data_IF_884372428920
#
_entry.id   IF_884372428920
#
_cell.length_a   1.000
_cell.length_b   1.000
_cell.length_c   1.000
_cell.angle_alpha   90.00
_cell.angle_beta   90.00
_cell.angle_gamma   90.00
#
_symmetry.space_group_name_H-M   'P 1'
#
loop_
_entity.id
_entity.type
_entity.pdbx_description
1 polymer ?
#
# COMPACT_ATOMS: atom_id res chain seq x y z
N UNK A 1 17.67 -61.64 63.11
CA UNK A 1 17.70 -60.55 62.31
C UNK A 1 16.71 -59.31 62.05
N UNK A 2 15.27 -59.99 62.13
CA UNK A 2 14.11 -59.07 62.86
C UNK A 2 14.16 -58.19 64.04
N UNK A 3 14.77 -58.38 64.99
CA UNK A 3 14.87 -57.85 66.40
C UNK A 3 15.69 -56.42 65.92
N UNK A 4 16.19 -56.23 65.01
CA UNK A 4 17.33 -55.20 64.53
C UNK A 4 16.65 -54.23 63.72
N UNK A 5 16.13 -54.49 62.77
CA UNK A 5 15.15 -53.76 62.07
C UNK A 5 13.86 -53.34 62.84
N UNK A 6 13.66 -53.97 64.41
CA UNK A 6 12.93 -53.05 65.09
C UNK A 6 12.92 -51.75 65.90
N UNK A 7 14.13 -51.91 65.83
CA UNK A 7 14.91 -50.77 66.45
C UNK A 7 15.41 -49.40 65.92
N UNK A 8 15.62 -49.55 64.71
CA UNK A 8 16.10 -48.87 63.92
C UNK A 8 14.37 -48.03 62.75
N UNK A 9 13.45 -48.83 63.13
CA UNK A 9 12.24 -47.86 62.55
C UNK A 9 12.09 -46.64 62.14
N UNK A 10 12.48 -46.10 62.70
CA UNK A 10 12.65 -43.87 62.37
C UNK A 10 13.06 -44.13 61.53
N UNK A 11 14.79 -44.39 61.21
CA UNK A 11 15.70 -44.15 60.57
C UNK A 11 14.92 -45.00 58.86
N UNK A 12 14.83 -46.00 58.79
CA UNK A 12 13.82 -46.48 57.28
C UNK A 12 12.47 -45.61 57.14
N UNK A 13 11.53 -44.70 58.01
CA UNK A 13 10.84 -44.12 57.85
C UNK A 13 11.28 -42.83 56.60
N UNK A 14 12.58 -42.36 57.78
CA UNK A 14 13.19 -41.44 57.10
C UNK A 14 13.97 -41.10 56.04
N UNK A 15 14.59 -42.33 55.99
CA UNK A 15 14.86 -43.20 54.49
C UNK A 15 13.95 -43.13 53.50
N UNK A 16 12.57 -44.19 53.93
CA UNK A 16 11.72 -43.88 52.61
C UNK A 16 11.05 -42.67 52.00
N UNK A 17 11.20 -41.68 53.32
CA UNK A 17 10.29 -40.32 52.97
C UNK A 17 11.35 -39.47 51.91
N UNK A 18 12.31 -39.51 52.33
CA UNK A 18 13.70 -38.88 51.79
C UNK A 18 14.22 -39.28 50.28
N UNK A 19 13.89 -41.16 50.33
CA UNK A 19 13.71 -41.24 48.36
C UNK A 19 12.49 -41.17 47.48
N UNK A 20 10.90 -41.23 48.30
CA UNK A 20 10.53 -41.11 47.62
C UNK A 20 9.66 -39.46 47.42
N UNK A 21 9.90 -38.51 47.89
CA UNK A 21 10.00 -37.46 48.44
C UNK A 21 11.04 -36.67 47.05
N UNK A 22 12.50 -37.04 47.03
CA UNK A 22 13.30 -37.34 45.64
C UNK A 22 12.64 -37.74 44.21
N UNK A 23 12.05 -38.47 44.52
CA UNK A 23 11.17 -38.82 43.56
C UNK A 23 10.21 -38.26 42.62
N UNK A 24 9.66 -37.69 43.49
CA UNK A 24 8.14 -36.79 43.35
C UNK A 24 8.63 -35.21 43.03
N UNK A 25 9.74 -34.86 43.72
CA UNK A 25 10.34 -33.78 43.35
C UNK A 25 10.79 -33.72 42.08
N UNK A 26 11.85 -34.84 41.75
CA UNK A 26 12.16 -34.58 40.34
C UNK A 26 11.41 -34.78 39.19
N UNK A 27 10.56 -35.46 39.73
CA UNK A 27 9.16 -36.09 38.44
C UNK A 27 8.58 -34.45 38.47
N UNK A 28 8.47 -33.49 39.41
CA UNK A 28 7.56 -32.56 39.15
C UNK A 28 8.71 -31.64 38.51
N UNK A 29 10.26 -31.19 38.88
CA UNK A 29 10.68 -30.46 38.24
C UNK A 29 11.15 -30.97 36.70
N UNK A 30 10.98 -31.95 36.15
CA UNK A 30 11.12 -32.31 34.81
C UNK A 30 9.79 -32.12 34.02
N UNK A 31 8.78 -32.41 34.79
CA UNK A 31 7.24 -32.26 34.17
C UNK A 31 7.14 -30.32 34.12
N UNK A 32 7.47 -29.75 35.01
CA UNK A 32 7.48 -28.47 34.94
C UNK A 32 8.29 -28.20 34.24
N UNK A 33 9.73 -28.32 33.71
CA UNK A 33 10.06 -27.87 32.57
C UNK A 33 10.06 -27.96 31.26
N UNK A 34 9.30 -29.30 31.18
CA UNK A 34 8.68 -29.36 29.89
C UNK A 34 7.29 -28.49 29.50
N UNK A 35 6.62 -28.36 30.49
CA UNK A 35 5.53 -27.52 30.33
C UNK A 35 5.84 -25.57 30.05
N UNK A 36 6.96 -25.29 30.46
CA UNK A 36 7.42 -24.02 30.25
C UNK A 36 7.99 -23.95 29.12
N UNK A 37 9.04 -24.92 28.47
CA UNK A 37 9.64 -25.12 27.31
C UNK A 37 8.21 -25.00 26.12
N UNK A 38 7.46 -25.65 26.01
CA UNK A 38 6.36 -26.35 25.61
C UNK A 38 5.86 -25.07 25.28
N UNK A 39 5.41 -24.22 26.45
CA UNK A 39 4.65 -22.75 26.44
C UNK A 39 5.28 -21.71 26.06
N UNK A 40 6.52 -21.62 25.68
CA UNK A 40 7.98 -20.62 25.07
C UNK A 40 7.96 -21.37 23.99
N UNK A 41 7.83 -22.81 23.18
CA UNK A 41 8.00 -23.26 22.18
C UNK A 41 6.81 -23.09 21.01
N UNK A 42 5.76 -22.59 21.82
CA UNK A 42 4.21 -22.37 21.42
C UNK A 42 4.04 -20.82 20.86
N UNK A 43 4.47 -20.01 21.74
CA UNK A 43 4.42 -18.43 21.70
C UNK A 43 5.73 -18.09 20.48
N UNK A 44 6.66 -18.73 20.46
CA UNK A 44 7.33 -18.23 18.99
C UNK A 44 7.71 -18.98 18.26
N UNK A 45 6.57 -20.02 17.94
CA UNK A 45 6.08 -20.97 16.47
C UNK A 45 4.93 -19.78 16.30
N UNK A 46 4.18 -19.42 17.06
CA UNK A 46 3.07 -18.29 17.00
C UNK A 46 3.61 -17.23 16.29
N UNK A 47 4.62 -16.34 16.69
CA UNK A 47 5.04 -15.57 16.21
C UNK A 47 5.60 -15.40 15.07
N UNK A 48 6.59 -16.89 14.75
CA UNK A 48 7.38 -16.78 13.60
C UNK A 48 6.39 -17.13 12.14
N UNK A 49 4.93 -17.51 12.60
CA UNK A 49 3.72 -18.25 11.66
C UNK A 49 3.17 -16.68 11.28
N UNK A 50 3.02 -15.92 12.27
CA UNK A 50 2.68 -14.49 12.03
C UNK A 50 3.74 -13.48 11.08
N UNK A 51 5.07 -13.70 11.30
CA UNK A 51 6.21 -12.88 10.91
C UNK A 51 6.19 -13.38 9.29
N UNK A 52 6.20 -14.75 9.30
CA UNK A 52 6.56 -15.63 7.42
C UNK A 52 5.34 -14.78 7.30
N UNK A 53 3.51 -14.92 7.69
CA UNK A 53 2.76 -14.68 7.02
C UNK A 53 2.67 -13.37 6.13
N UNK A 54 2.85 -12.02 7.14
CA UNK A 54 3.11 -10.69 6.73
C UNK A 54 4.23 -11.10 5.71
N UNK A 55 5.26 -11.18 5.94
CA UNK A 55 6.69 -11.01 4.68
C UNK A 55 5.73 -11.44 3.27
N UNK A 56 5.30 -13.08 3.54
CA UNK A 56 4.54 -13.30 2.07
C UNK A 56 4.03 -12.51 0.86
N UNK A 57 2.47 -11.97 2.38
CA UNK A 57 1.94 -11.08 1.92
C UNK A 57 2.56 -9.61 0.85
N UNK A 58 3.31 -9.14 2.00
CA UNK A 58 4.01 -8.20 1.48
C UNK A 58 4.59 -8.46 0.17
N UNK A 59 5.46 -9.41 0.00
CA UNK A 59 6.05 -9.67 -1.26
C UNK A 59 4.92 -10.31 -2.57
N UNK A 60 4.47 -10.89 -1.89
CA UNK A 60 3.04 -11.30 -3.10
C UNK A 60 2.10 -9.46 -3.53
N UNK A 61 2.01 -8.71 -2.61
CA UNK A 61 1.29 -7.44 -3.10
C UNK A 61 2.28 -6.60 -3.91
N UNK A 62 3.59 -6.52 -3.44
CA UNK A 62 4.77 -5.82 -4.09
C UNK A 62 5.04 -6.36 -5.35
N UNK A 63 4.83 -7.57 -5.46
CA UNK A 63 4.81 -8.59 -6.96
C UNK A 63 3.50 -8.03 -8.05
N UNK A 64 2.43 -7.98 -7.53
CA UNK A 64 1.32 -7.84 -8.25
C UNK A 64 1.57 -6.34 -8.55
N UNK A 65 1.95 -5.27 -8.03
CA UNK A 65 2.07 -3.82 -8.41
C UNK A 65 3.07 -3.98 -9.25
N UNK A 66 4.64 -4.20 -8.96
CA UNK A 66 5.48 -4.49 -10.17
C UNK A 66 4.97 -4.63 -11.20
N UNK A 67 3.81 -6.35 -11.40
CA UNK A 67 3.54 -6.60 -12.63
C UNK A 67 1.82 -5.87 -13.17
N UNK A 68 2.09 -4.90 -12.50
CA UNK A 68 0.51 -4.03 -13.18
C UNK A 68 1.28 -2.44 -13.87
N UNK A 69 2.76 -2.49 -12.58
CA UNK A 69 3.33 -1.34 -13.56
C UNK A 69 3.24 -1.32 -15.13
N UNK A 70 4.16 -2.18 -15.52
CA UNK A 70 4.72 -2.30 -16.93
C UNK A 70 3.26 -2.38 -17.77
N UNK A 71 2.27 -2.50 -17.24
CA UNK A 71 0.79 -2.45 -18.14
C UNK A 71 0.08 -1.09 -18.26
N UNK A 72 0.38 -0.69 -17.01
CA UNK A 72 0.29 0.73 -16.97
C UNK A 72 0.49 1.79 -17.65
N UNK A 73 1.79 1.35 -17.53
CA UNK A 73 2.91 2.20 -18.75
C UNK A 73 2.44 2.20 -19.54
N UNK A 74 2.65 0.99 -20.34
CA UNK A 74 2.29 0.42 -22.15
C UNK A 74 1.11 1.60 -22.45
N UNK A 75 -0.47 1.45 -21.31
CA UNK A 75 -1.52 1.97 -21.64
C UNK A 75 -1.27 3.36 -21.68
N UNK A 76 -0.26 4.13 -20.55
CA UNK A 76 -0.52 5.27 -20.68
C UNK A 76 0.38 6.02 -21.94
N UNK A 77 1.55 5.23 -22.44
CA UNK A 77 2.39 5.25 -23.41
C UNK A 77 0.98 5.01 -24.87
N UNK A 78 0.26 3.94 -24.84
CA UNK A 78 -0.50 4.41 -25.79
C UNK A 78 -1.72 5.38 -25.99
N UNK A 79 -2.54 5.87 -24.64
CA UNK A 79 -2.74 6.93 -24.99
C UNK A 79 -2.12 8.64 -25.15
N UNK A 80 -1.72 8.24 -24.54
CA UNK A 80 -0.23 9.99 -24.53
C UNK A 80 1.01 9.43 -25.06
N UNK A 81 1.02 9.31 -26.60
CA UNK A 81 1.82 8.96 -27.82
C UNK A 81 2.93 9.93 -27.84
N UNK A 82 3.91 10.24 -26.79
CA UNK A 82 4.65 11.51 -27.01
C UNK A 82 6.25 11.08 -28.05
N UNK A 83 6.21 9.97 -28.78
CA UNK A 83 7.24 9.29 -29.28
C UNK A 83 6.99 9.14 -30.64
N UNK A 84 5.50 9.25 -31.27
CA UNK A 84 5.29 9.07 -32.54
C UNK A 84 5.05 10.27 -32.67
N UNK A 85 4.81 11.53 -31.80
CA UNK A 85 5.11 12.82 -31.80
C UNK A 85 6.53 13.42 -32.56
N UNK A 86 7.07 13.20 -31.65
CA UNK A 86 8.14 13.33 -32.30
C UNK A 86 9.36 12.64 -33.34
N UNK A 87 8.82 11.55 -33.58
CA UNK A 87 9.12 10.45 -35.00
C UNK A 87 8.69 11.80 -35.89
N UNK A 88 7.58 12.28 -35.81
CA UNK A 88 6.84 13.02 -37.27
C UNK A 88 7.01 14.34 -36.83
N UNK A 89 8.05 14.84 -36.09
CA UNK A 89 8.52 15.88 -36.01
C UNK A 89 10.17 16.01 -36.21
N UNK A 90 10.20 15.19 -36.80
CA UNK A 90 12.12 14.42 -36.82
C UNK A 90 12.24 14.29 -38.62
N UNK A 91 10.44 14.05 -39.04
CA UNK A 91 10.57 12.97 -40.37
C UNK A 91 10.00 13.97 -41.49
N UNK A 92 9.14 14.71 -41.15
CA UNK A 92 8.56 15.85 -41.27
C UNK A 92 8.95 17.71 -41.44
N UNK A 93 9.30 18.13 -42.60
CA UNK A 93 9.80 19.20 -42.75
C UNK A 93 9.14 20.66 -42.90
N UNK A 94 7.73 20.57 -43.13
CA UNK A 94 6.74 21.52 -43.35
C UNK A 94 5.30 21.18 -42.00
N UNK A 95 4.70 22.53 -41.40
CA UNK A 95 3.44 22.58 -40.34
C UNK A 95 4.29 21.78 -39.14
N UNK A 96 5.66 22.42 -38.62
CA UNK A 96 6.08 21.83 -37.13
C UNK A 96 5.63 22.04 -35.88
N UNK A 97 4.65 23.51 -36.17
CA UNK A 97 4.00 24.23 -35.17
C UNK A 97 2.62 23.32 -34.12
N UNK A 98 2.06 23.18 -34.94
CA UNK A 98 0.94 22.42 -34.35
C UNK A 98 1.18 20.81 -33.62
N UNK A 99 2.40 20.19 -34.06
CA UNK A 99 2.97 19.25 -33.38
C UNK A 99 3.98 19.50 -32.23
N UNK A 100 4.12 20.17 -31.98
CA UNK A 100 5.13 21.03 -31.18
C UNK A 100 4.09 21.50 -30.06
N UNK A 101 2.81 21.99 -30.51
CA UNK A 101 1.72 22.47 -29.56
C UNK A 101 1.38 20.78 -28.61
N UNK A 102 0.54 19.99 -29.31
CA UNK A 102 0.26 18.40 -29.30
C UNK A 102 1.33 17.97 -28.51
N UNK A 103 2.49 17.95 -28.72
CA UNK A 103 3.89 17.21 -27.49
C UNK A 103 3.86 18.15 -26.87
N UNK A 104 3.80 19.47 -26.60
CA UNK A 104 3.97 20.33 -25.09
C UNK A 104 2.01 19.10 -24.27
N UNK A 105 0.96 19.31 -24.82
CA UNK A 105 -0.23 18.74 -24.16
C UNK A 105 0.21 17.33 -23.73
N UNK A 106 0.80 16.71 -24.05
CA UNK A 106 0.80 15.10 -24.28
C UNK A 106 1.83 14.69 -23.46
N UNK A 107 3.18 15.58 -23.00
CA UNK A 107 4.00 15.76 -22.02
C UNK A 107 3.59 16.05 -20.74
N UNK A 108 2.99 17.01 -20.29
CA UNK A 108 2.35 17.23 -19.35
C UNK A 108 1.73 16.57 -18.65
N UNK A 109 0.54 15.95 -19.75
CA UNK A 109 -0.54 15.15 -19.22
C UNK A 109 -0.10 13.60 -18.60
N UNK A 110 1.34 13.34 -19.39
CA UNK A 110 1.71 12.45 -18.87
C UNK A 110 2.43 12.12 -17.42
N UNK A 111 3.30 13.45 -17.40
CA UNK A 111 3.46 13.58 -16.36
C UNK A 111 2.33 13.77 -14.81
N UNK A 112 1.91 14.49 -14.99
CA UNK A 112 0.34 14.21 -14.25
C UNK A 112 -0.26 12.93 -13.84
N UNK A 113 -0.85 12.39 -15.05
CA UNK A 113 -1.72 10.84 -15.09
C UNK A 113 -0.06 10.30 -14.48
N UNK A 114 0.95 10.62 -14.81
CA UNK A 114 2.10 9.10 -13.97
C UNK A 114 1.86 9.42 -12.34
N UNK A 115 1.70 10.69 -11.77
CA UNK A 115 1.38 10.90 -11.07
C UNK A 115 0.66 10.08 -9.66
N UNK A 116 -0.32 10.95 -10.58
CA UNK A 116 -1.84 10.21 -10.14
C UNK A 116 -1.51 8.29 -10.13
N UNK A 117 -1.36 7.76 -11.40
CA UNK A 117 -1.02 6.35 -11.13
C UNK A 117 0.09 5.80 -9.87
N UNK A 118 1.03 6.67 -9.79
CA UNK A 118 1.51 6.42 -8.25
C UNK A 118 1.20 6.55 -7.17
N UNK A 119 0.40 7.59 -6.94
CA UNK A 119 -0.86 7.44 -5.84
C UNK A 119 -1.43 6.45 -5.90
N UNK A 120 -2.21 6.50 -6.78
CA UNK A 120 -3.18 5.05 -7.06
C UNK A 120 -2.37 3.66 -6.75
N UNK A 121 -1.14 3.13 -7.20
CA UNK A 121 -0.63 2.18 -6.56
C UNK A 121 -0.43 2.01 -5.50
N UNK A 122 0.27 3.17 -4.91
CA UNK A 122 1.12 3.31 -3.28
C UNK A 122 -0.61 2.96 -2.86
N UNK A 123 -1.88 3.55 -2.97
CA UNK A 123 -3.25 3.39 -2.81
C UNK A 123 -3.67 1.24 -2.30
N UNK A 124 -3.35 1.16 -3.31
CA UNK A 124 -3.46 -0.43 -3.28
C UNK A 124 -2.57 -1.41 -2.85
N UNK A 125 -1.09 -0.79 -2.70
CA UNK A 125 -0.42 -1.77 -1.47
C UNK A 125 -0.69 -1.41 -0.04
N UNK A 126 -1.67 -0.44 0.13
CA UNK A 126 -2.32 0.07 1.78
C UNK A 126 -3.47 -0.82 1.89
N UNK A 127 -4.35 -0.96 0.64
CA UNK A 127 -5.64 -1.95 0.55
C UNK A 127 -5.17 -3.17 1.01
N UNK A 128 -4.30 -3.74 1.00
CA UNK A 128 -3.48 -5.62 0.59
C UNK A 128 -2.89 -5.17 2.11
N UNK A 129 -2.03 -4.18 2.86
CA UNK A 129 -2.03 -4.18 4.17
C UNK A 129 -2.96 -4.30 5.19
N UNK A 130 -3.67 -3.14 4.84
CA UNK A 130 -5.29 -3.21 5.51
C UNK A 130 -6.15 -4.88 5.95
N UNK A 131 -6.58 -5.57 4.28
CA UNK A 131 -6.78 -6.90 4.36
C UNK A 131 -6.00 -7.54 5.36
N UNK A 132 -4.77 -7.45 4.96
CA UNK A 132 -3.86 -8.33 5.91
C UNK A 132 -3.40 -8.09 7.55
N UNK A 133 -3.83 -6.78 8.02
CA UNK A 133 -3.87 -6.64 9.23
C UNK A 133 -5.58 -7.05 9.62
N UNK A 134 -6.84 -6.94 8.96
CA UNK A 134 -7.43 -7.86 9.46
C UNK A 134 -7.35 -9.36 9.75
N UNK A 135 -6.76 -10.13 9.22
CA UNK A 135 -6.72 -11.45 8.62
C UNK A 135 -6.01 -11.65 10.01
N UNK A 136 -5.03 -11.22 10.50
CA UNK A 136 -3.88 -11.15 11.55
C UNK A 136 -4.40 -11.23 12.49
N UNK A 137 -5.79 -9.98 12.67
CA UNK A 137 -6.30 -9.68 14.22
C UNK A 137 -7.04 -11.36 13.99
N UNK A 138 -7.61 -11.96 13.29
CA UNK A 138 -8.57 -12.78 13.38
C UNK A 138 -8.37 -14.40 13.51
N UNK A 139 -6.80 -14.06 13.10
CA UNK A 139 -5.75 -15.88 12.90
C UNK A 139 -5.70 -15.43 15.07
N UNK A 140 -5.45 -14.53 15.27
CA UNK A 140 -5.49 -14.43 16.88
C UNK A 140 -6.64 -14.70 17.72
N UNK A 141 -7.47 -15.21 17.05
CA UNK A 141 -9.52 -15.17 17.87
C UNK A 141 -9.92 -16.38 17.46
N UNK A 142 -8.89 -17.38 16.29
CA UNK A 142 -9.35 -18.46 15.86
C UNK A 142 -10.76 -18.76 15.15
N UNK A 143 -11.00 -17.64 14.41
CA UNK A 143 -12.39 -17.22 13.51
C UNK A 143 -11.92 -17.38 12.15
N UNK A 144 -11.20 -18.52 11.67
CA UNK A 144 -11.03 -17.95 10.29
C UNK A 144 -12.43 -18.82 9.57
N UNK A 145 -12.99 -17.71 8.84
CA UNK A 145 -13.95 -17.47 7.17
C UNK A 145 -14.80 -16.46 7.15
N UNK A 146 -14.74 -16.43 5.68
CA UNK A 146 -15.60 -15.45 4.95
C UNK A 146 -15.58 -14.27 4.68
N UNK A 147 -14.61 -13.40 5.82
CA UNK A 147 -14.93 -11.06 5.82
C UNK A 147 -13.14 -11.51 4.79
N UNK A 148 -12.16 -12.60 4.63
CA UNK A 148 -11.29 -12.60 4.20
C UNK A 148 -10.99 -12.42 2.60
N UNK A 149 -12.05 -13.53 2.22
CA UNK A 149 -12.24 -13.85 0.52
C UNK A 149 -12.93 -12.76 0.03
N UNK A 150 -13.63 -11.97 0.69
CA UNK A 150 -14.77 -10.93 0.23
C UNK A 150 -14.10 -9.30 -0.02
N UNK A 151 -12.92 -9.47 0.94
CA UNK A 151 -12.00 -7.98 0.86
C UNK A 151 -10.79 -8.63 -0.61
N UNK A 152 -10.87 -9.50 -0.34
CA UNK A 152 -9.27 -9.74 -2.07
C UNK A 152 -10.11 -9.74 -2.96
N UNK A 153 -11.73 -10.47 -3.14
CA UNK A 153 -11.86 -10.39 -4.16
C UNK A 153 -12.32 -9.00 -4.62
N UNK A 154 -12.65 -8.16 -3.70
CA UNK A 154 -12.93 -6.57 -3.91
C UNK A 154 -11.64 -5.61 -4.62
N UNK A 155 -10.83 -6.06 -3.87
CA UNK A 155 -9.11 -5.31 -3.71
C UNK A 155 -9.19 -6.08 -6.08
N UNK A 156 -9.66 -7.17 -6.14
CA UNK A 156 -9.60 -7.48 -7.32
C UNK A 156 -10.08 -7.03 -8.30
N UNK A 157 -10.99 -6.76 -8.34
CA UNK A 157 -12.64 -5.95 -9.00
C UNK A 157 -11.82 -4.22 -8.73
N UNK A 158 -11.69 -3.72 -8.23
CA UNK A 158 -11.13 -2.37 -8.06
C UNK A 158 -10.04 -2.50 -8.75
N UNK A 159 -8.53 -2.84 -9.04
CA UNK A 159 -7.45 -3.35 -9.84
C UNK A 159 -7.66 -3.17 -11.10
N UNK A 160 -8.65 -4.33 -11.47
CA UNK A 160 -9.47 -4.59 -12.91
C UNK A 160 -9.90 -2.94 -13.59
N UNK A 161 -10.52 -2.15 -12.48
CA UNK A 161 -11.34 -1.28 -12.70
C UNK A 161 -10.74 -0.20 -13.09
N UNK A 162 -9.33 -0.31 -12.66
CA UNK A 162 -8.60 0.95 -12.94
C UNK A 162 -7.54 0.50 -13.88
N UNK A 163 -7.71 -0.63 -14.55
CA UNK A 163 -6.96 -1.31 -15.73
C UNK A 163 -7.39 -0.82 -16.76
N UNK A 164 -9.13 -0.68 -16.50
CA UNK A 164 -9.96 -1.10 -17.83
C UNK A 164 -10.53 0.37 -17.94
N UNK A 165 -11.72 1.37 -17.23
CA UNK A 165 -12.24 2.36 -17.45
C UNK A 165 -11.68 3.20 -16.47
N UNK A 166 -11.07 3.13 -15.31
CA UNK A 166 -10.18 3.79 -14.53
C UNK A 166 -9.74 5.03 -15.20
N UNK A 167 -8.18 4.40 -15.97
CA UNK A 167 -7.22 4.34 -16.78
C UNK A 167 -8.18 5.66 -17.48
N UNK A 168 -8.68 5.14 -18.74
CA UNK A 168 -8.98 5.89 -19.66
C UNK A 168 -9.60 7.44 -19.42
N UNK A 169 -10.69 6.82 -18.80
CA UNK A 169 -11.06 8.34 -17.98
C UNK A 169 -10.34 9.63 -17.61
N UNK A 170 -9.21 8.85 -16.53
CA UNK A 170 -8.48 9.97 -15.96
C UNK A 170 -8.03 10.50 -16.96
N UNK A 171 -7.11 9.53 -18.34
CA UNK A 171 -5.94 10.33 -19.11
C UNK A 171 -6.78 11.07 -19.84
N UNK A 172 -8.07 11.17 -20.21
CA UNK A 172 -8.77 11.73 -21.31
C UNK A 172 -9.33 12.89 -20.10
N UNK A 173 -9.34 12.67 -18.64
CA UNK A 173 -9.64 14.36 -18.24
C UNK A 173 -8.40 15.07 -17.98
N UNK A 174 -7.65 14.82 -17.52
CA UNK A 174 -6.18 15.14 -17.40
C UNK A 174 -5.91 15.80 -19.00
N UNK A 175 -5.86 15.20 -19.81
CA UNK A 175 -5.47 15.60 -21.45
C UNK A 175 -6.45 16.77 -21.48
N UNK A 176 -7.95 16.95 -21.56
CA UNK A 176 -8.41 18.46 -21.49
C UNK A 176 -8.35 19.25 -21.18
N UNK A 177 -7.61 19.09 -19.27
CA UNK A 177 -7.70 20.10 -18.50
C UNK A 177 -6.00 20.68 -19.06
N UNK A 178 -5.34 19.31 -19.21
CA UNK A 178 -3.61 20.39 -19.73
C UNK A 178 -4.14 20.83 -21.14
N UNK A 179 -4.81 20.50 -22.05
CA UNK A 179 -5.08 21.20 -23.20
C UNK A 179 -5.64 22.87 -22.77
N UNK A 180 -6.71 22.57 -22.07
CA UNK A 180 -7.45 24.17 -21.64
C UNK A 180 -6.62 24.92 -20.99
N UNK A 181 -5.38 24.94 -19.91
CA UNK A 181 -4.59 25.52 -19.12
C UNK A 181 -2.88 25.99 -20.51
N UNK A 182 -2.76 24.95 -21.14
CA UNK A 182 -1.27 25.05 -22.09
C UNK A 182 -1.87 25.88 -23.20
N UNK A 183 -2.82 25.69 -23.82
CA UNK A 183 -3.60 26.70 -24.67
C UNK A 183 -2.91 28.39 -24.90
N UNK A 184 -3.09 28.72 -23.07
CA UNK A 184 -2.71 30.01 -23.10
C UNK A 184 -1.25 30.48 -22.87
N UNK A 185 -0.62 29.28 -22.97
CA UNK A 185 1.31 29.81 -23.16
C UNK A 185 1.74 28.69 -24.56
N UNK A 186 2.85 30.27 -25.09
CA UNK A 186 3.36 30.18 -26.52
C UNK A 186 4.11 29.33 -26.19
N UNK A 187 4.87 28.32 -27.16
CA UNK A 187 5.92 27.31 -27.20
C UNK A 187 7.48 28.22 -26.57
N UNK A 188 7.64 29.70 -27.14
CA UNK A 188 8.70 30.48 -26.66
C UNK A 188 8.77 31.78 -25.46
N UNK A 189 8.03 31.05 -24.82
CA UNK A 189 7.85 31.82 -23.17
C UNK A 189 8.90 30.78 -22.51
N UNK A 190 9.75 31.82 -21.72
CA UNK A 190 10.49 31.22 -21.04
C UNK A 190 9.57 31.17 -19.29
N UNK A 191 9.60 29.66 -19.27
CA UNK A 191 9.10 28.88 -18.05
C UNK A 191 9.89 29.16 -16.88
N UNK A 192 9.80 29.79 -15.78
CA UNK A 192 10.75 29.76 -14.73
C UNK A 192 9.99 28.39 -13.84
N UNK A 193 11.35 28.04 -12.79
CA UNK A 193 10.63 26.62 -12.29
C UNK A 193 9.41 26.90 -11.20
N UNK A 194 9.18 27.98 -10.71
CA UNK A 194 7.98 28.71 -10.08
C UNK A 194 6.48 28.70 -11.29
N UNK A 195 6.70 29.39 -12.53
CA UNK A 195 5.58 29.34 -13.42
C UNK A 195 5.45 27.51 -13.94
N UNK A 196 6.42 26.68 -13.99
CA UNK A 196 5.82 25.11 -14.27
C UNK A 196 5.02 24.75 -12.77
N UNK A 197 5.33 24.85 -11.65
CA UNK A 197 4.60 24.52 -10.50
C UNK A 197 3.15 25.00 -10.37
N UNK A 198 3.12 26.08 -10.95
CA UNK A 198 1.75 26.86 -10.84
C UNK A 198 1.09 26.23 -11.74
N UNK A 199 1.77 26.01 -13.41
CA UNK A 199 1.11 25.37 -14.58
C UNK A 199 0.73 23.94 -14.14
N UNK A 200 1.00 23.27 -13.15
CA UNK A 200 0.70 21.72 -12.88
C UNK A 200 -0.23 22.21 -11.52
N UNK A 201 -0.05 23.15 -10.97
CA UNK A 201 -1.70 23.29 -10.15
C UNK A 201 -2.74 23.39 -10.42
N UNK A 202 -2.75 24.53 -11.67
CA UNK A 202 -3.67 25.19 -12.39
C UNK A 202 -4.44 23.55 -13.08
N UNK A 203 -3.39 23.22 -13.56
CA UNK A 203 -4.32 21.54 -14.61
C UNK A 203 -4.57 20.57 -13.18
N UNK A 204 -3.76 20.87 -12.07
CA UNK A 204 -4.55 20.21 -11.10
C UNK A 204 -5.70 20.20 -10.65
N UNK A 205 -5.83 21.33 -10.53
CA UNK A 205 -7.42 22.16 -9.90
C UNK A 205 -8.45 21.73 -11.17
N UNK A 206 -8.10 21.96 -12.38
CA UNK A 206 -9.21 22.31 -13.22
C UNK A 206 -9.20 20.33 -13.58
N UNK A 207 -8.88 19.52 -13.39
CA UNK A 207 -8.96 18.47 -13.47
C UNK A 207 -9.68 17.57 -12.21
N UNK A 208 -9.28 18.38 -10.87
CA UNK A 208 -9.78 17.73 -9.80
C UNK A 208 -11.31 18.15 -9.29
N UNK A 209 -11.51 19.32 -10.46
CA UNK A 209 -12.68 20.10 -10.03
C UNK A 209 -13.74 18.98 -10.18
N UNK A 210 -14.60 19.03 -9.19
CA UNK A 210 -15.68 17.80 -9.51
C UNK A 210 -16.98 18.66 -10.21
N UNK A 211 -17.46 18.50 -11.08
CA UNK A 211 -18.94 18.79 -11.82
C UNK A 211 -19.64 18.60 -10.96
N UNK A 212 -20.97 19.43 -10.04
CA UNK A 212 -21.93 19.02 -9.52
C UNK A 212 -22.82 18.88 -10.80
N UNK A 213 -23.03 17.46 -10.28
CA UNK A 213 -24.24 16.75 -11.32
C UNK A 213 -25.23 16.39 -9.95
N UNK A 214 -26.34 17.33 -10.80
CA UNK A 214 -27.36 18.05 -9.95
C UNK A 214 -28.11 17.11 -9.51
N UNK A 215 -28.25 15.86 -8.66
CA UNK A 215 -28.75 15.36 -8.15
C UNK A 215 -28.60 14.72 -6.44
N UNK A 216 -28.97 15.45 -5.61
CA UNK A 216 -29.33 14.18 -4.17
C UNK A 216 -28.18 14.69 -3.25
N UNK A 217 -29.03 15.62 -2.23
CA UNK A 217 -28.54 16.01 -0.68
C UNK A 217 -27.43 13.96 -0.28
N UNK A 218 -26.45 14.68 0.33
CA UNK A 218 -25.87 13.94 1.72
C UNK A 218 -24.45 13.28 1.06
N UNK A 219 -23.98 12.83 -0.30
CA UNK A 219 -22.52 12.27 -0.87
C UNK A 219 -21.22 12.99 -0.21
N UNK A 220 -20.48 11.99 0.76
CA UNK A 220 -19.25 12.39 1.29
C UNK A 220 -18.22 13.38 -0.16
N UNK A 221 -17.80 14.36 0.29
CA UNK A 221 -16.90 14.57 -0.89
C UNK A 221 -16.01 13.73 -0.97
N UNK A 222 -15.95 12.72 -2.07
CA UNK A 222 -15.08 11.43 -2.65
C UNK A 222 -13.98 12.43 -2.82
N UNK A 223 -12.82 11.93 -2.48
CA UNK A 223 -11.47 12.33 -3.32
C UNK A 223 -11.57 12.24 -4.93
N UNK A 224 -11.11 13.25 -5.48
CA UNK A 224 -11.02 12.90 -7.05
C UNK A 224 -10.64 11.45 -7.58
N UNK A 225 -9.55 10.97 -7.04
CA UNK A 225 -8.66 10.01 -7.62
C UNK A 225 -9.58 8.83 -7.33
N UNK A 226 -10.60 8.97 -5.84
CA UNK A 226 -11.18 7.46 -5.62
C UNK A 226 -12.12 7.02 -6.84
N UNK A 227 -12.76 8.21 -7.35
CA UNK A 227 -14.03 7.88 -8.32
C UNK A 227 -13.80 7.19 -9.58
N UNK A 228 -11.79 7.13 -9.77
CA UNK A 228 -11.60 6.58 -11.00
C UNK A 228 -10.45 5.31 -10.36
N UNK A 229 -10.52 4.74 -9.32
CA UNK A 229 -9.60 3.95 -8.66
C UNK A 229 -11.28 2.92 -8.07
N UNK A 230 -12.17 3.51 -7.28
CA UNK A 230 -13.09 2.52 -7.15
C UNK A 230 -14.58 2.52 -8.16
N UNK A 231 -14.98 1.36 -8.52
CA UNK A 231 -16.00 1.41 -9.15
C UNK A 231 -17.55 2.12 -8.17
N UNK A 232 -18.25 3.11 -8.82
CA UNK A 232 -19.27 3.59 -8.22
C UNK A 232 -20.31 2.76 -7.35
N UNK A 233 -20.20 2.00 -7.39
CA UNK A 233 -21.43 0.94 -6.38
C UNK A 233 -20.92 0.54 -5.14
N UNK A 234 -19.95 0.94 -4.23
CA UNK A 234 -19.88 0.32 -2.88
C UNK A 234 -19.66 1.43 -1.59
N UNK A 235 -20.31 1.08 -0.75
CA UNK A 235 -20.07 1.95 0.47
C UNK A 235 -18.89 1.79 1.46
N UNK A 236 -18.01 1.83 0.75
CA UNK A 236 -16.22 1.75 1.24
C UNK A 236 -16.17 3.03 1.49
N UNK A 237 -16.80 4.75 1.54
CA UNK A 237 -16.06 5.81 1.89
C UNK A 237 -15.84 6.46 3.11
N UNK A 238 -15.62 5.11 3.85
CA UNK A 238 -15.61 5.71 5.77
C UNK A 238 -14.31 5.32 6.21
N UNK A 239 -13.95 3.92 5.49
CA UNK A 239 -12.57 3.52 5.56
C UNK A 239 -11.25 4.38 4.93
N UNK A 240 -11.89 3.95 3.52
CA UNK A 240 -10.53 4.80 2.60
C UNK A 240 -10.67 6.62 3.00
N UNK A 241 -11.78 7.31 3.46
CA UNK A 241 -11.13 8.72 3.39
C UNK A 241 -10.43 9.14 4.49
N UNK A 242 -10.83 8.30 6.11
CA UNK A 242 -9.52 8.52 7.03
C UNK A 242 -8.47 8.19 7.01
N UNK A 243 -7.79 7.16 6.24
CA UNK A 243 -6.59 6.65 6.11
C UNK A 243 -5.92 7.42 4.52
N UNK A 244 -6.67 8.01 3.69
CA UNK A 244 -5.58 8.85 3.10
C UNK A 244 -5.61 10.16 3.31
N UNK A 245 -6.70 11.17 4.14
CA UNK A 245 -6.32 12.13 4.68
C UNK A 245 -5.17 11.83 5.43
N UNK A 246 -5.05 11.23 6.85
CA UNK A 246 -3.87 10.73 7.33
C UNK A 246 -2.40 10.71 6.47
N UNK A 247 -2.96 9.96 5.57
CA UNK A 247 -1.44 9.59 4.95
C UNK A 247 -1.22 10.84 3.90
N UNK A 248 -1.57 11.78 3.62
CA UNK A 248 -0.95 13.04 2.52
C UNK A 248 -0.07 13.90 3.62
N UNK A 249 -0.95 13.90 5.12
CA UNK A 249 0.24 14.32 6.26
C UNK A 249 1.22 13.46 6.40
N UNK A 250 1.57 12.30 6.79
CA UNK A 250 2.48 11.32 7.34
C UNK A 250 3.21 11.60 6.18
N UNK A 251 3.01 10.90 4.95
CA UNK A 251 4.21 11.06 3.55
C UNK A 251 4.69 12.31 3.11
N UNK A 252 3.75 13.37 3.15
CA UNK A 252 4.19 14.57 3.22
C UNK A 252 5.09 15.34 4.34
N UNK A 253 5.81 14.31 5.41
CA UNK A 253 6.26 14.67 6.57
C UNK A 253 7.68 13.30 6.54
N UNK A 254 7.15 12.29 5.92
CA UNK A 254 8.77 11.29 5.62
C UNK A 254 8.72 11.57 4.45
N UNK A 255 8.72 11.82 3.22
CA UNK A 255 9.55 12.42 2.19
C UNK A 255 10.45 13.90 2.45
N UNK A 256 9.58 14.40 3.05
CA UNK A 256 10.29 15.76 3.70
C UNK A 256 11.62 15.69 5.06
N UNK A 257 11.34 14.37 5.25
CA UNK A 257 12.84 13.98 6.38
C UNK A 257 13.84 13.36 5.26
N UNK A 258 13.15 12.60 4.34
CA UNK A 258 14.21 12.03 3.32
C UNK A 258 14.94 12.84 2.98
N UNK A 259 14.27 13.75 2.12
CA UNK A 259 14.72 14.75 0.88
C UNK A 259 15.63 15.69 2.40
N UNK A 260 15.03 15.98 3.42
CA UNK A 260 15.99 16.49 4.19
C UNK A 260 17.56 16.27 4.64
N UNK A 261 17.63 14.81 4.78
CA UNK A 261 18.61 13.71 5.12
C UNK A 261 19.04 13.64 4.21
N UNK A 262 18.89 13.55 3.02
CA UNK A 262 20.00 13.45 1.31
C UNK A 262 20.30 15.00 1.41
N UNK A 263 19.85 15.82 1.83
CA UNK A 263 20.66 17.46 1.42
C UNK A 263 21.68 17.78 2.69
N UNK A 264 20.98 17.18 3.81
CA UNK A 264 22.29 17.47 4.78
C UNK A 264 23.62 16.26 4.72
N UNK A 265 23.42 15.10 3.74
CA UNK A 265 24.20 14.65 3.74
C UNK A 265 25.10 14.69 2.59
N UNK A 266 24.57 15.26 1.68
CA UNK A 266 25.22 15.76 0.44
C UNK A 266 26.26 17.30 0.99
N UNK A 267 25.62 17.82 2.31
CA UNK A 267 26.74 19.12 2.48
C UNK A 267 28.21 18.91 3.14
N UNK A 268 28.32 17.55 3.30
CA UNK A 268 29.34 17.06 4.24
C UNK A 268 30.87 16.29 3.04
N UNK A 269 31.01 16.43 2.20
CA UNK A 269 32.31 16.30 1.44
C UNK A 269 32.29 17.82 0.73
#
# INVERSE_FOLDING_TARGET
>A
MLSWVYRHKGKFLVLGAAVAGSYVGGRWLLNKTSELQEKRRSSELEEARLQKHCENHCKTCLSAVVCLLPRLKEAVQAQLDAESITEQLRSKSAGKVPLWENLKIVCFARVIVGVYLCCALSAFLRIQLSILGGELSLLHRDQACDEGSLAQQQYLRSAQHLMREGLEALVGRVRKAAETVLLSYSLKHQLTAEGVGQLLSDIHSLSSSHRPTNSSKGVCQTSFLVQFLLPRDQSFQVYTHVQVSMWFSSLSLVTRRDIRCSILCQGHY
#
